data_IF_402369068422
#
_entry.id   IF_402369068422
#
_cell.length_a   1.000
_cell.length_b   1.000
_cell.length_c   1.000
_cell.angle_alpha   90.00
_cell.angle_beta   90.00
_cell.angle_gamma   90.00
#
_symmetry.space_group_name_H-M   'P 1'
#
loop_
_entity.id
_entity.type
_entity.pdbx_description
1 polymer ?
#
# COMPACT_ATOMS: atom_id res chain seq x y z
N UNK A 1 14.47 -27.66 -0.87
CA UNK A 1 13.28 -28.24 -1.12
C UNK A 1 13.35 -29.61 -1.98
N UNK A 2 13.92 -30.46 -1.93
CA UNK A 2 14.06 -31.82 -2.99
C UNK A 2 14.24 -31.37 -4.83
N UNK A 3 15.02 -30.01 -4.85
CA UNK A 3 15.46 -29.38 -6.58
C UNK A 3 17.20 -29.65 -6.39
N UNK A 4 17.39 -30.28 -7.01
CA UNK A 4 19.10 -30.23 -7.44
C UNK A 4 19.47 -30.22 -8.82
N UNK A 5 20.87 -29.50 -8.79
CA UNK A 5 20.54 -28.97 -10.60
C UNK A 5 22.09 -30.23 -10.29
N UNK A 6 22.13 -31.26 -11.43
CA UNK A 6 23.18 -32.31 -11.83
C UNK A 6 24.47 -31.46 -12.61
N UNK A 7 25.22 -32.29 -12.56
CA UNK A 7 26.31 -31.90 -13.78
C UNK A 7 26.93 -31.30 -15.21
N UNK A 8 25.45 -31.95 -15.65
CA UNK A 8 24.94 -32.08 -16.93
C UNK A 8 23.65 -30.70 -16.97
N UNK A 9 23.48 -29.85 -16.01
CA UNK A 9 22.64 -28.95 -15.79
C UNK A 9 21.28 -29.14 -15.97
N UNK A 10 20.49 -30.22 -15.52
CA UNK A 10 19.23 -30.68 -15.55
C UNK A 10 18.49 -30.67 -14.61
N UNK A 11 17.52 -30.33 -14.27
CA UNK A 11 17.06 -30.36 -12.96
C UNK A 11 16.13 -31.76 -12.40
N UNK A 12 17.04 -32.27 -11.16
CA UNK A 12 16.16 -33.33 -10.57
C UNK A 12 15.34 -33.22 -10.03
N UNK A 13 14.04 -33.27 -9.36
CA UNK A 13 12.78 -33.24 -8.63
C UNK A 13 13.00 -34.30 -7.67
N UNK A 14 13.64 -34.31 -6.01
CA UNK A 14 13.36 -35.37 -5.54
C UNK A 14 11.90 -34.74 -4.25
N UNK A 15 10.57 -35.91 -4.71
CA UNK A 15 9.51 -35.64 -4.08
C UNK A 15 9.86 -36.11 -2.51
N UNK A 16 10.25 -36.77 -2.29
CA UNK A 16 10.23 -37.77 -0.97
C UNK A 16 10.85 -36.31 -0.28
N UNK A 17 12.45 -35.54 -0.32
CA UNK A 17 12.39 -34.47 0.33
C UNK A 17 11.30 -33.32 0.51
N UNK A 18 10.90 -32.68 -1.29
CA UNK A 18 9.76 -31.92 -0.69
C UNK A 18 8.95 -32.04 0.06
N UNK A 19 8.29 -33.42 0.16
CA UNK A 19 7.10 -33.80 0.56
C UNK A 19 7.57 -34.00 2.26
N UNK A 20 8.76 -34.03 2.64
CA UNK A 20 9.25 -33.98 3.82
C UNK A 20 9.21 -32.76 4.12
N UNK A 21 9.53 -31.99 3.59
CA UNK A 21 9.86 -30.58 3.75
C UNK A 21 8.94 -29.59 4.19
N UNK A 22 7.69 -29.90 3.10
CA UNK A 22 6.35 -29.26 3.24
C UNK A 22 5.33 -29.85 4.78
N UNK A 23 5.75 -31.54 4.71
CA UNK A 23 4.81 -31.78 6.01
C UNK A 23 5.42 -30.91 7.60
N UNK A 24 6.86 -30.68 7.41
CA UNK A 24 7.92 -30.33 8.58
C UNK A 24 7.35 -28.89 8.58
N UNK A 25 7.61 -27.87 7.49
CA UNK A 25 7.17 -26.61 7.66
C UNK A 25 6.45 -25.65 5.96
N UNK A 26 5.17 -26.72 6.14
CA UNK A 26 4.59 -25.93 5.12
C UNK A 26 4.44 -24.39 4.91
N UNK A 27 4.60 -23.29 5.44
CA UNK A 27 4.68 -22.07 5.39
C UNK A 27 5.97 -21.72 4.75
N UNK A 28 7.15 -21.93 5.44
CA UNK A 28 8.65 -22.26 5.03
C UNK A 28 8.79 -22.33 3.22
N UNK A 29 8.28 -23.57 3.16
CA UNK A 29 8.03 -23.72 1.93
C UNK A 29 7.31 -23.24 0.92
N UNK A 30 6.48 -22.79 1.11
CA UNK A 30 5.53 -21.62 0.62
C UNK A 30 5.67 -20.33 0.21
N UNK A 31 6.59 -20.13 1.54
CA UNK A 31 7.40 -18.56 1.30
C UNK A 31 8.60 -18.81 0.58
N UNK A 32 9.11 -19.51 0.02
CA UNK A 32 9.72 -20.09 -0.96
C UNK A 32 9.48 -19.56 -2.47
N UNK A 33 8.27 -19.57 -2.26
CA UNK A 33 7.40 -19.87 -3.87
C UNK A 33 6.78 -18.94 -3.88
N UNK A 34 6.37 -17.58 -2.78
CA UNK A 34 6.01 -16.09 -3.38
C UNK A 34 6.34 -15.20 -2.78
N UNK A 35 6.40 -13.73 -2.89
CA UNK A 35 6.66 -13.00 -2.56
C UNK A 35 5.81 -12.83 -1.03
N UNK A 36 7.64 -12.68 -0.17
CA UNK A 36 6.35 -12.06 0.99
C UNK A 36 7.67 -11.16 1.45
N UNK A 37 7.38 -10.44 3.24
CA UNK A 37 8.40 -9.65 3.65
C UNK A 37 8.15 -9.91 5.04
N UNK A 38 8.93 -9.99 5.66
CA UNK A 38 9.12 -9.73 7.26
C UNK A 38 9.29 -8.10 7.92
N UNK A 39 9.00 -7.94 8.82
CA UNK A 39 9.44 -6.40 9.22
C UNK A 39 9.65 -6.43 10.16
N UNK A 40 10.82 -5.34 10.88
CA UNK A 40 11.30 -5.56 12.10
C UNK A 40 10.48 -4.59 12.96
N UNK A 41 9.04 -4.15 12.83
CA UNK A 41 8.10 -3.28 13.51
C UNK A 41 6.78 -4.30 13.45
N UNK A 42 6.18 -4.54 14.57
CA UNK A 42 4.54 -5.29 14.54
C UNK A 42 3.79 -4.27 13.73
N UNK A 43 3.59 -3.14 13.46
CA UNK A 43 2.99 -2.79 13.20
C UNK A 43 3.06 -2.11 11.73
N UNK A 44 4.17 -2.71 11.28
CA UNK A 44 4.50 -2.29 9.88
C UNK A 44 4.74 -3.78 8.68
N UNK A 45 3.98 -3.73 8.00
CA UNK A 45 3.83 -5.24 7.42
C UNK A 45 3.86 -5.39 5.91
N UNK A 46 4.43 -6.48 5.45
CA UNK A 46 4.41 -6.50 3.78
C UNK A 46 2.80 -6.94 3.58
N UNK A 47 2.79 -5.99 2.48
CA UNK A 47 1.17 -6.33 1.81
C UNK A 47 1.14 -7.14 0.14
N UNK A 48 1.83 -6.02 -0.41
CA UNK A 48 2.22 -6.64 -1.73
C UNK A 48 3.71 -5.62 -2.52
N UNK A 49 4.06 -6.83 -3.67
CA UNK A 49 5.10 -6.19 -4.41
C UNK A 49 5.08 -7.20 -5.50
N UNK A 50 5.18 -6.00 -6.60
CA UNK A 50 5.27 -6.58 -8.08
C UNK A 50 6.38 -7.14 -8.55
N UNK A 51 6.52 -7.69 -9.63
CA UNK A 51 8.19 -8.75 -10.44
C UNK A 51 8.62 -7.28 -10.15
N UNK A 52 8.96 -5.69 -10.78
CA UNK A 52 9.59 -4.76 -10.76
C UNK A 52 10.19 -4.16 -9.34
N UNK A 53 9.27 -4.33 -8.40
CA UNK A 53 10.44 -4.39 -6.95
C UNK A 53 11.33 -5.49 -6.36
N UNK A 54 12.55 -5.56 -6.06
CA UNK A 54 13.30 -5.93 -5.69
C UNK A 54 13.88 -6.63 -4.48
N UNK A 55 14.23 -7.99 -4.67
CA UNK A 55 14.64 -8.75 -3.10
C UNK A 55 15.55 -7.81 -2.28
N UNK A 56 15.35 -7.34 -1.03
CA UNK A 56 16.01 -6.99 -0.25
C UNK A 56 15.09 -6.14 1.06
N UNK A 57 16.51 -5.78 1.85
CA UNK A 57 15.98 -4.82 3.10
C UNK A 57 15.59 -3.47 2.28
N UNK A 58 14.72 -3.04 2.59
CA UNK A 58 13.84 -1.67 2.51
C UNK A 58 13.61 -0.37 4.27
N UNK A 59 14.33 0.45 4.21
CA UNK A 59 14.29 1.22 5.11
C UNK A 59 12.21 1.69 5.30
N UNK A 60 11.87 1.23 5.66
CA UNK A 60 10.52 1.98 5.49
C UNK A 60 10.52 3.64 6.77
N UNK A 61 10.02 4.63 6.29
CA UNK A 61 10.19 5.98 6.89
C UNK A 61 8.65 6.29 6.88
N UNK A 62 8.48 6.61 8.09
CA UNK A 62 7.23 7.41 8.27
C UNK A 62 6.63 8.91 8.68
N UNK A 63 6.90 9.67 8.24
CA UNK A 63 6.81 11.46 8.65
C UNK A 63 5.34 11.71 9.00
N UNK A 64 4.48 10.99 8.42
CA UNK A 64 3.31 11.05 9.46
C UNK A 64 2.31 9.74 9.40
N UNK A 65 1.18 9.65 10.65
CA UNK A 65 0.90 8.07 10.33
C UNK A 65 -0.77 8.66 10.12
N UNK A 66 -1.25 7.82 9.31
CA UNK A 66 -2.81 7.86 9.15
C UNK A 66 -3.53 8.29 10.03
N UNK A 67 -4.64 8.94 9.72
CA UNK A 67 -5.42 8.78 10.80
C UNK A 67 -6.96 8.78 10.47
N UNK A 68 -8.13 9.47 11.09
CA UNK A 68 -9.49 8.42 10.85
C UNK A 68 -10.18 9.75 10.79
N UNK A 69 -11.10 10.32 9.93
CA UNK A 69 -12.15 11.31 10.14
C UNK A 69 -13.04 11.11 10.89
N UNK A 70 -13.64 12.28 11.76
CA UNK A 70 -14.26 12.45 12.87
C UNK A 70 -14.86 13.56 12.61
N UNK A 71 -16.25 13.96 13.57
CA UNK A 71 -17.18 14.80 14.02
C UNK A 71 -17.25 14.61 15.49
N UNK A 72 -16.43 16.12 16.26
CA UNK A 72 -16.65 16.39 17.69
C UNK A 72 -18.05 17.59 18.08
N UNK A 73 -17.90 16.96 19.22
CA UNK A 73 -19.10 18.47 19.81
C UNK A 73 -18.29 19.28 20.10
N UNK A 74 -19.17 20.57 20.36
CA UNK A 74 -18.52 21.83 21.00
C UNK A 74 -18.48 21.90 22.21
N UNK A 75 -18.75 20.91 23.33
CA UNK A 75 -19.33 21.23 24.30
C UNK A 75 -18.92 19.47 25.14
N UNK A 76 -18.69 19.16 26.23
CA UNK A 76 -18.75 17.76 27.22
C UNK A 76 -20.42 17.68 26.54
N UNK A 77 -20.55 16.19 26.44
CA UNK A 77 -21.90 15.35 26.56
C UNK A 77 -22.34 15.62 27.17
N UNK A 78 -23.76 15.73 27.58
CA UNK A 78 -24.75 16.06 28.06
C UNK A 78 -24.54 14.76 29.38
N UNK A 79 -24.61 15.29 30.61
CA UNK A 79 -24.81 14.25 31.80
C UNK A 79 -25.91 13.79 31.79
N UNK A 80 -27.09 13.78 31.25
CA UNK A 80 -28.11 13.71 31.09
C UNK A 80 -29.09 14.01 30.11
N UNK A 81 -30.07 13.35 29.36
CA UNK A 81 -30.69 13.84 28.12
C UNK A 81 -32.35 13.19 27.89
N UNK A 82 -32.92 13.96 27.91
CA UNK A 82 -34.37 13.07 27.70
C UNK A 82 -34.49 13.17 26.39
N UNK A 83 -34.97 12.27 25.21
CA UNK A 83 -35.10 12.06 24.07
C UNK A 83 -36.76 11.70 23.91
N UNK A 84 -37.29 12.87 23.01
CA UNK A 84 -39.03 12.69 22.89
C UNK A 84 -38.84 12.59 21.25
N UNK A 85 -39.91 11.22 21.14
CA UNK A 85 -39.57 11.20 19.65
C UNK A 85 -40.82 12.27 19.00
N UNK A 86 -39.84 12.51 17.75
CA UNK A 86 -40.15 13.63 16.36
C UNK A 86 -39.92 15.18 17.51
N UNK A 87 -39.23 15.29 18.18
CA UNK A 87 -38.68 16.39 18.82
C UNK A 87 -37.10 16.57 18.92
N UNK A 88 -36.89 15.77 19.49
CA UNK A 88 -35.20 15.41 19.54
C UNK A 88 -34.59 14.54 19.23
N UNK A 89 -35.16 13.20 18.38
CA UNK A 89 -34.47 12.06 18.74
C UNK A 89 -33.78 11.82 16.76
N UNK A 90 -33.58 12.82 15.90
CA UNK A 90 -33.16 12.48 14.48
C UNK A 90 -32.03 13.55 14.07
N UNK A 91 -31.05 12.80 13.54
CA UNK A 91 -30.36 13.43 13.15
C UNK A 91 -29.41 12.65 11.66
N UNK A 92 -29.23 13.32 10.74
CA UNK A 92 -28.88 12.79 9.39
C UNK A 92 -27.15 12.76 9.16
N UNK A 93 -26.44 11.95 9.21
CA UNK A 93 -25.11 11.87 8.84
C UNK A 93 -24.66 11.12 7.57
N UNK A 94 -23.41 11.31 7.09
CA UNK A 94 -22.60 10.99 5.82
C UNK A 94 -21.50 10.83 6.10
N UNK A 95 -20.76 9.61 5.87
CA UNK A 95 -19.63 8.85 6.38
C UNK A 95 -18.61 8.15 4.50
N UNK A 96 -17.32 8.53 4.80
CA UNK A 96 -16.60 8.26 3.67
C UNK A 96 -16.98 8.25 2.31
N UNK A 97 -17.91 9.76 1.87
CA UNK A 97 -18.46 9.68 0.38
C UNK A 97 -20.03 9.02 0.54
N UNK A 98 -20.39 8.23 1.34
CA UNK A 98 -21.63 7.67 1.21
C UNK A 98 -22.80 8.43 1.20
N UNK A 99 -24.06 8.19 0.71
CA UNK A 99 -25.58 8.66 1.00
C UNK A 99 -25.52 8.87 2.61
N UNK A 100 -26.32 10.62 2.89
CA UNK A 100 -26.34 10.56 3.76
C UNK A 100 -27.78 9.71 4.59
N UNK A 101 -27.24 9.37 5.56
CA UNK A 101 -28.58 8.61 6.54
C UNK A 101 -29.13 9.04 7.65
N UNK A 102 -29.95 9.16 7.56
CA UNK A 102 -30.87 9.71 8.51
C UNK A 102 -30.85 8.14 9.81
N UNK A 103 -30.34 8.61 11.29
CA UNK A 103 -30.33 8.10 12.22
C UNK A 103 -31.16 8.82 13.52
N UNK A 104 -32.32 7.66 13.77
CA UNK A 104 -33.02 8.10 14.86
C UNK A 104 -32.93 6.87 16.09
N UNK A 105 -32.47 8.25 17.31
CA UNK A 105 -32.77 7.61 18.79
C UNK A 105 -34.00 7.05 19.30
N UNK A 106 -33.68 6.13 20.31
CA UNK A 106 -35.07 5.27 20.99
C UNK A 106 -35.51 7.04 21.80
N UNK A 107 -37.11 6.94 21.69
CA UNK A 107 -37.31 7.99 23.17
C UNK A 107 -37.12 7.32 24.35
N UNK A 108 -36.92 8.34 25.47
CA UNK A 108 -36.38 7.77 26.92
C UNK A 108 -35.42 8.54 27.32
N UNK A 109 -35.40 8.60 28.50
CA UNK A 109 -33.60 9.36 29.61
C UNK A 109 -32.99 8.64 29.39
N UNK A 110 -31.94 9.30 28.92
CA UNK A 110 -30.54 8.94 29.10
C UNK A 110 -29.64 9.55 30.39
N UNK A 111 -29.85 8.63 31.52
CA UNK A 111 -29.23 9.19 32.71
C UNK A 111 -27.79 9.28 32.80
N UNK A 112 -26.67 9.28 31.71
CA UNK A 112 -24.99 9.19 31.32
C UNK A 112 -24.91 9.75 30.24
N UNK A 113 -23.69 10.03 30.11
CA UNK A 113 -22.97 10.01 29.08
C UNK A 113 -22.93 9.47 27.99
N UNK A 114 -22.13 8.13 28.77
CA UNK A 114 -21.88 6.90 28.44
C UNK A 114 -23.52 5.70 28.08
N UNK A 115 -24.39 6.19 28.63
CA UNK A 115 -25.46 5.81 27.92
C UNK A 115 -26.01 5.88 26.19
N UNK A 116 -25.85 7.34 26.42
CA UNK A 116 -26.26 7.77 24.99
C UNK A 116 -25.38 7.99 24.07
N UNK A 117 -24.07 7.89 24.68
CA UNK A 117 -22.81 7.09 23.97
C UNK A 117 -23.35 5.43 22.98
N UNK A 118 -24.00 5.11 23.77
CA UNK A 118 -23.88 3.42 23.55
C UNK A 118 -25.32 3.09 22.58
N UNK A 119 -26.16 4.11 22.94
CA UNK A 119 -27.68 4.35 22.09
C UNK A 119 -27.36 5.00 20.76
N UNK A 120 -26.00 6.18 20.93
CA UNK A 120 -25.75 6.55 19.22
C UNK A 120 -24.96 5.38 18.52
N UNK A 121 -24.39 4.81 19.19
CA UNK A 121 -23.56 3.57 18.46
C UNK A 121 -24.38 2.52 18.05
N UNK A 122 -25.51 1.97 18.75
CA UNK A 122 -26.01 1.11 18.41
C UNK A 122 -27.30 1.75 16.87
N UNK A 123 -27.27 2.88 16.72
CA UNK A 123 -28.55 3.53 15.76
C UNK A 123 -27.84 3.19 14.67
N UNK A 124 -26.52 4.40 14.95
CA UNK A 124 -25.61 4.02 13.77
C UNK A 124 -25.00 2.98 13.19
N UNK A 125 -24.68 2.02 14.27
CA UNK A 125 -24.85 0.74 13.56
C UNK A 125 -25.41 -0.21 12.97
N UNK A 126 -26.80 0.17 13.35
CA UNK A 126 -28.31 -0.07 12.51
C UNK A 126 -28.34 0.15 11.33
N UNK A 127 -28.03 1.48 11.23
CA UNK A 127 -28.32 2.20 10.33
C UNK A 127 -26.99 2.48 9.06
N UNK A 128 -26.08 2.31 9.57
CA UNK A 128 -24.87 2.30 8.18
C UNK A 128 -23.92 0.57 8.77
N UNK A 129 -24.49 0.11 9.29
CA UNK A 129 -23.40 -1.23 9.30
C UNK A 129 -22.00 -1.11 10.02
N UNK A 130 -22.02 -0.26 10.79
CA UNK A 130 -21.31 -0.08 12.11
C UNK A 130 -19.67 0.25 11.32
N UNK A 131 -19.51 1.47 10.31
CA UNK A 131 -19.21 2.31 9.88
C UNK A 131 -18.14 3.02 10.77
N UNK A 132 -18.94 3.43 11.63
CA UNK A 132 -18.32 4.65 13.03
C UNK A 132 -18.23 4.14 14.29
N UNK A 133 -17.29 5.06 14.86
CA UNK A 133 -17.56 4.55 16.53
C UNK A 133 -17.66 5.46 16.91
N UNK A 134 -18.63 5.74 18.35
CA UNK A 134 -18.79 6.69 19.00
C UNK A 134 -18.06 6.85 20.26
N UNK A 135 -17.59 7.95 20.96
CA UNK A 135 -16.58 8.00 21.87
C UNK A 135 -16.47 9.35 22.62
N UNK A 136 -16.08 9.57 23.20
CA UNK A 136 -14.99 10.98 23.59
C UNK A 136 -13.79 11.46 23.38
N UNK A 137 -14.13 12.50 22.92
CA UNK A 137 -12.68 13.35 22.63
C UNK A 137 -12.93 14.14 24.15
N UNK A 138 -11.55 15.04 23.32
CA UNK A 138 -10.51 16.24 24.49
C UNK A 138 -11.83 17.01 25.81
N UNK A 139 -12.24 16.95 26.75
CA UNK A 139 -13.26 17.75 27.66
C UNK A 139 -14.07 16.93 27.55
N UNK A 140 -14.32 15.46 26.94
CA UNK A 140 -15.67 14.93 27.49
C UNK A 140 -16.54 14.81 26.34
N UNK A 141 -16.52 15.89 25.45
CA UNK A 141 -17.22 15.93 23.94
C UNK A 141 -17.57 14.30 23.21
N UNK A 142 -18.56 14.61 22.68
CA UNK A 142 -18.93 13.09 21.81
C UNK A 142 -18.38 13.68 20.34
N UNK A 143 -18.09 12.27 20.57
CA UNK A 143 -17.44 11.95 18.87
C UNK A 143 -17.29 10.93 17.89
N UNK A 144 -17.71 10.84 17.39
CA UNK A 144 -18.31 10.20 16.09
C UNK A 144 -17.01 9.93 14.93
N UNK A 145 -16.65 8.80 14.91
CA UNK A 145 -14.88 8.61 14.00
C UNK A 145 -15.23 7.56 12.95
N UNK A 146 -14.98 7.69 11.91
CA UNK A 146 -14.90 6.60 10.72
C UNK A 146 -14.18 5.65 11.00
N UNK A 147 -14.52 4.36 10.88
CA UNK A 147 -13.55 3.28 11.09
C UNK A 147 -12.18 3.28 9.75
N UNK A 148 -12.75 4.00 8.89
CA UNK A 148 -11.59 3.85 8.01
C UNK A 148 -10.40 5.26 8.33
N UNK A 149 -9.57 4.53 7.77
CA UNK A 149 -8.20 5.44 7.83
C UNK A 149 -7.80 6.31 6.37
N UNK A 150 -7.83 7.39 6.40
CA UNK A 150 -6.72 8.07 5.30
C UNK A 150 -7.88 9.45 4.66
N UNK A 151 -7.52 9.67 3.79
CA UNK A 151 -8.09 11.50 2.91
C UNK A 151 -9.29 11.00 3.25
N UNK A 152 -9.83 9.85 2.49
CA UNK A 152 -11.06 9.42 2.12
C UNK A 152 -12.13 8.99 3.08
N UNK A 153 -11.46 9.15 4.45
CA UNK A 153 -12.23 9.10 6.23
C UNK A 153 -13.03 10.22 6.50
N UNK A 154 -14.64 9.94 6.84
CA UNK A 154 -14.76 11.29 7.04
C UNK A 154 -16.32 10.79 7.62
N UNK A 155 -16.45 12.11 8.46
CA UNK A 155 -18.05 11.90 9.11
C UNK A 155 -18.57 13.26 9.21
N UNK A 156 -19.61 13.17 8.82
CA UNK A 156 -20.46 14.64 8.17
C UNK A 156 -21.69 14.70 8.61
N UNK A 157 -22.20 15.50 9.37
CA UNK A 157 -23.59 15.73 10.64
C UNK A 157 -24.38 17.15 9.49
N UNK A 158 -25.30 16.71 8.88
CA UNK A 158 -25.76 17.25 7.72
C UNK A 158 -26.94 17.81 8.24
N UNK A 159 -27.19 17.57 9.57
CA UNK A 159 -29.03 18.44 10.08
C UNK A 159 -29.15 17.31 11.14
N UNK A 160 -30.37 17.74 11.90
CA UNK A 160 -31.31 16.78 12.52
C UNK A 160 -31.92 17.64 14.06
N UNK A 161 -33.19 17.29 14.44
CA UNK A 161 -33.51 18.37 15.46
C UNK A 161 -32.43 17.46 16.84
N UNK A 162 -32.11 16.58 16.82
CA UNK A 162 -31.43 15.68 18.27
C UNK A 162 -29.53 16.23 17.74
N UNK A 163 -29.25 17.40 17.37
CA UNK A 163 -28.04 17.82 17.45
C UNK A 163 -28.00 18.90 18.46
N UNK A 164 -28.72 20.00 18.53
CA UNK A 164 -28.62 20.29 19.37
C UNK A 164 -28.31 19.86 21.18
N UNK A 165 -29.71 18.92 21.11
CA UNK A 165 -29.17 17.88 22.66
C UNK A 165 -27.84 17.37 22.95
N UNK A 166 -27.40 17.01 21.45
CA UNK A 166 -25.91 16.26 21.41
C UNK A 166 -24.93 17.27 21.73
N UNK A 167 -24.99 18.21 21.96
CA UNK A 167 -23.72 19.30 21.11
C UNK A 167 -23.11 19.19 20.24
N UNK A 168 -24.22 18.09 19.34
CA UNK A 168 -23.27 18.90 17.73
C UNK A 168 -23.85 18.89 16.78
N UNK A 169 -24.56 20.06 17.07
CA UNK A 169 -25.37 21.07 15.65
C UNK A 169 -23.89 21.94 15.58
N UNK A 170 -22.70 22.36 15.90
CA UNK A 170 -21.84 22.89 15.38
C UNK A 170 -20.51 21.77 15.70
N UNK A 171 -20.37 20.46 15.09
CA UNK A 171 -19.11 20.06 15.39
C UNK A 171 -18.23 20.12 14.47
N UNK A 172 -16.66 20.14 14.89
CA UNK A 172 -15.81 20.24 14.46
C UNK A 172 -15.35 19.00 13.54
N UNK A 173 -15.71 19.09 12.43
CA UNK A 173 -15.52 17.90 11.05
C UNK A 173 -14.06 17.79 10.60
N UNK A 174 -13.33 16.97 10.51
CA UNK A 174 -11.98 16.86 10.12
C UNK A 174 -12.13 15.45 9.25
N UNK A 175 -11.62 15.59 7.88
CA UNK A 175 -11.59 14.24 7.88
C UNK A 175 -9.65 14.09 7.73
N UNK A 176 -9.99 12.86 7.88
CA UNK A 176 -9.16 11.73 8.16
C UNK A 176 -7.71 12.15 6.92
N UNK A 177 -6.50 11.44 7.28
CA UNK A 177 -5.06 11.62 6.58
C UNK A 177 -4.56 10.44 6.25
N UNK A 178 -3.98 10.25 4.81
CA UNK A 178 -3.20 9.01 4.64
C UNK A 178 -1.76 8.94 5.22
N UNK A 179 -1.36 8.17 5.48
CA UNK A 179 0.17 7.96 5.97
C UNK A 179 0.96 8.55 4.55
N UNK A 180 2.21 9.25 6.20
CA UNK A 180 2.94 9.62 4.66
C UNK A 180 4.49 9.35 4.73
N UNK A 181 5.63 8.84 4.13
CA UNK A 181 6.67 8.71 4.31
C UNK A 181 6.91 8.13 2.91
N UNK A 182 8.47 7.37 2.76
CA UNK A 182 9.24 6.99 1.93
C UNK A 182 9.59 5.55 2.14
N UNK A 183 9.88 4.73 1.37
CA UNK A 183 10.17 3.52 1.34
C UNK A 183 11.89 3.33 0.59
N UNK A 184 12.77 2.97 1.48
CA UNK A 184 14.18 3.22 1.14
C UNK A 184 14.70 4.00 0.33
N UNK A 185 14.41 5.31 1.09
CA UNK A 185 14.86 6.81 0.58
C UNK A 185 13.77 6.92 -0.48
N UNK A 186 13.40 6.66 -1.06
CA UNK A 186 12.33 6.64 -2.69
C UNK A 186 10.81 7.09 -2.27
N UNK A 187 10.63 7.83 -2.81
CA UNK A 187 9.22 8.89 -2.87
C UNK A 187 8.09 7.51 -2.78
N UNK A 188 6.73 7.71 -1.74
CA UNK A 188 5.77 6.76 -1.93
C UNK A 188 4.42 7.66 -1.95
N UNK A 189 3.22 6.72 -2.52
CA UNK A 189 1.80 7.39 -2.47
C UNK A 189 1.43 6.54 -1.23
N UNK A 190 0.95 7.15 -0.67
CA UNK A 190 0.14 6.85 0.74
C UNK A 190 -1.13 7.26 0.25
N UNK A 191 -2.14 5.51 0.74
CA UNK A 191 -3.81 5.95 0.85
C UNK A 191 -4.19 4.65 1.83
N UNK A 192 -4.93 5.38 2.69
CA UNK A 192 -5.15 5.19 3.99
C UNK A 192 -3.55 4.61 4.78
N UNK A 193 -3.98 3.23 5.48
CA UNK A 193 -2.74 2.94 5.96
C UNK A 193 -1.76 2.35 5.08
N UNK A 194 -1.66 2.09 3.50
CA UNK A 194 -0.93 1.39 2.70
C UNK A 194 -0.19 2.73 2.15
N UNK A 195 1.11 2.44 2.37
CA UNK A 195 2.20 3.27 1.54
C UNK A 195 2.61 2.35 0.22
N UNK A 196 2.51 3.18 -0.87
CA UNK A 196 3.08 2.30 -1.85
C UNK A 196 4.11 2.44 -2.74
N UNK A 197 5.49 2.09 -3.33
CA UNK A 197 6.65 2.89 -3.68
C UNK A 197 6.19 3.26 -5.21
N UNK A 198 6.05 4.51 -5.34
CA UNK A 198 5.99 5.19 -6.85
C UNK A 198 6.20 4.28 -8.26
N UNK A 199 5.72 4.15 -9.03
CA UNK A 199 5.73 3.83 -10.27
C UNK A 199 7.21 4.57 -11.13
N UNK A 200 7.84 3.77 -11.27
CA UNK A 200 8.99 4.30 -12.26
C UNK A 200 10.06 4.57 -10.67
N UNK A 201 10.26 3.90 -9.93
CA UNK A 201 11.04 4.49 -8.54
C UNK A 201 12.20 2.95 -9.09
N UNK A 202 13.14 3.02 -8.86
CA UNK A 202 14.31 2.22 -8.98
C UNK A 202 14.21 0.82 -8.54
N UNK A 203 14.26 0.90 -7.01
CA UNK A 203 14.01 -0.41 -6.16
C UNK A 203 12.52 -0.16 -5.51
N UNK A 204 11.68 0.26 -5.59
CA UNK A 204 10.05 -0.04 -4.62
C UNK A 204 9.21 0.23 -5.56
N UNK A 205 9.17 0.17 -6.73
CA UNK A 205 7.86 0.62 -7.77
C UNK A 205 7.01 -0.65 -7.53
N UNK A 206 5.69 -0.29 -6.67
CA UNK A 206 4.61 -1.27 -6.61
C UNK A 206 4.87 -1.94 -5.83
N UNK A 207 5.76 -2.03 -4.65
CA UNK A 207 5.84 -2.18 -2.82
C UNK A 207 4.92 -2.06 -2.29
N UNK A 208 3.93 -2.48 -2.11
CA UNK A 208 3.19 -1.74 -0.82
C UNK A 208 3.51 -2.73 0.82
N UNK A 209 3.37 -1.38 1.58
CA UNK A 209 3.38 -1.64 3.00
C UNK A 209 1.74 -1.37 3.57
N UNK A 210 1.81 -2.35 4.41
CA UNK A 210 0.02 -1.60 5.16
C UNK A 210 1.58 -1.35 7.26
N UNK A 211 1.15 0.33 7.23
CA UNK A 211 1.90 1.35 8.36
C UNK A 211 0.41 1.61 8.81
N UNK A 212 0.55 1.10 10.09
CA UNK A 212 -0.22 0.66 11.65
C UNK A 212 0.44 2.06 12.46
N UNK A 213 1.34 2.44 12.39
CA UNK A 213 1.89 3.02 13.42
C UNK A 213 0.98 4.53 13.22
N UNK A 214 1.16 5.07 15.06
CA UNK A 214 -0.28 5.94 16.04
C UNK A 214 0.80 7.25 15.70
N UNK A 215 1.93 7.55 15.22
CA UNK A 215 3.24 8.63 15.23
C UNK A 215 4.38 8.19 14.22
N UNK A 216 4.91 9.27 13.75
CA UNK A 216 6.05 9.08 12.84
C UNK A 216 7.30 7.72 12.81
N UNK A 217 7.58 7.14 12.56
CA UNK A 217 8.70 6.22 13.29
C UNK A 217 9.48 5.09 11.63
N UNK A 218 9.83 4.57 12.13
CA UNK A 218 11.18 3.58 11.31
C UNK A 218 10.71 2.40 11.21
N UNK A 219 11.08 1.52 9.84
CA UNK A 219 10.74 0.13 10.38
C UNK A 219 11.94 -0.27 9.10
N UNK A 220 12.25 -1.51 9.33
CA UNK A 220 13.23 -2.29 7.91
C UNK A 220 12.31 -3.29 7.46
N UNK A 221 12.13 -3.88 6.32
CA UNK A 221 11.24 -4.41 5.79
C UNK A 221 11.93 -4.98 5.08
N UNK A 222 12.20 -6.73 5.15
CA UNK A 222 13.02 -7.44 4.01
C UNK A 222 12.13 -8.19 3.66
N UNK A 223 12.03 -7.93 2.26
CA UNK A 223 11.27 -8.40 0.84
C UNK A 223 12.17 -9.95 0.52
N UNK A 224 11.49 -11.05 0.24
CA UNK A 224 11.83 -12.26 -0.09
C UNK A 224 11.44 -12.41 -1.46
N UNK A 225 11.79 -12.18 -2.09
CA UNK A 225 11.09 -12.71 -3.83
C UNK A 225 10.87 -14.26 -4.05
N UNK A 226 9.71 -15.12 -4.48
CA UNK A 226 9.39 -16.04 -5.02
C UNK A 226 10.63 -16.69 -5.71
N UNK A 227 10.65 -18.03 -5.75
CA UNK A 227 12.14 -18.45 -7.07
C UNK A 227 11.27 -18.56 -8.45
N UNK A 228 10.52 -18.44 -8.42
CA UNK A 228 9.69 -18.00 -10.13
C UNK A 228 9.88 -16.73 -10.68
N UNK A 229 9.54 -15.59 -9.47
CA UNK A 229 9.46 -14.41 -9.49
C UNK A 229 11.31 -14.08 -9.97
N UNK A 230 12.59 -14.39 -9.13
CA UNK A 230 14.34 -14.92 -9.67
C UNK A 230 13.99 -15.55 -10.76
N UNK A 231 13.42 -16.24 -11.36
CA UNK A 231 13.87 -17.22 -12.54
C UNK A 231 13.23 -16.37 -13.70
N UNK A 232 11.84 -15.06 -13.72
CA UNK A 232 11.76 -14.69 -14.86
C UNK A 232 12.77 -13.29 -14.92
N UNK A 233 12.95 -12.86 -13.48
CA UNK A 233 14.07 -11.70 -13.63
C UNK A 233 15.17 -12.25 -13.59
N UNK A 234 15.81 -13.49 -13.68
CA UNK A 234 16.98 -14.00 -14.50
C UNK A 234 16.89 -14.02 -15.71
N UNK A 235 15.50 -14.28 -16.67
CA UNK A 235 15.29 -14.85 -17.93
C UNK A 235 15.12 -13.43 -18.29
N UNK A 236 14.68 -12.32 -17.91
CA UNK A 236 14.59 -11.40 -18.42
C UNK A 236 15.91 -10.62 -18.51
N UNK A 237 16.51 -10.90 -17.19
CA UNK A 237 17.76 -9.90 -17.39
C UNK A 237 19.39 -10.45 -18.70
N UNK A 238 18.96 -11.98 -19.19
CA UNK A 238 19.30 -12.53 -19.51
C UNK A 238 18.65 -12.19 -21.28
N UNK A 239 17.79 -12.07 -21.63
CA UNK A 239 17.01 -11.78 -22.57
C UNK A 239 16.80 -10.39 -22.40
N UNK A 240 17.97 -9.48 -21.99
CA UNK A 240 17.66 -8.48 -22.49
C UNK A 240 18.21 -7.47 -23.80
N UNK A 241 17.65 -6.76 -24.26
CA UNK A 241 18.07 -6.99 -25.31
C UNK A 241 19.51 -5.50 -25.61
N UNK A 242 19.34 -5.12 -24.47
CA UNK A 242 20.41 -4.00 -24.57
C UNK A 242 21.61 -4.07 -23.18
N UNK A 243 21.24 -5.01 -22.42
CA UNK A 243 22.18 -5.79 -21.27
C UNK A 243 22.33 -6.77 -20.88
N UNK A 244 21.87 -7.86 -21.35
CA UNK A 244 21.75 -9.54 -21.37
C UNK A 244 22.79 -10.01 -22.28
N UNK A 245 23.24 -11.23 -22.39
CA UNK A 245 23.97 -11.91 -22.99
C UNK A 245 23.44 -11.84 -24.75
N UNK A 246 22.97 -11.59 -24.73
CA UNK A 246 22.09 -11.31 -26.33
C UNK A 246 22.41 -10.31 -26.98
N UNK A 247 21.91 -8.74 -25.85
CA UNK A 247 22.32 -7.45 -27.13
C UNK A 247 23.98 -7.42 -26.18
N UNK A 248 24.79 -7.83 -25.66
CA UNK A 248 26.08 -7.90 -25.29
C UNK A 248 26.97 -8.84 -26.83
N UNK A 249 25.90 -9.60 -27.42
CA UNK A 249 26.87 -10.28 -28.80
C UNK A 249 26.35 -9.47 -29.72
N UNK A 250 25.13 -9.20 -29.56
CA UNK A 250 24.87 -7.87 -30.81
C UNK A 250 25.91 -6.47 -30.76
N UNK A 251 26.16 -6.32 -29.71
CA UNK A 251 26.76 -5.07 -29.58
C UNK A 251 28.48 -5.11 -30.21
N UNK A 252 28.89 -6.29 -30.01
CA UNK A 252 29.76 -6.93 -30.51
C UNK A 252 30.14 -7.54 -32.40
N UNK A 253 29.15 -7.73 -32.30
CA UNK A 253 28.71 -7.93 -33.86
C UNK A 253 28.42 -6.79 -34.99
N UNK A 254 27.48 -5.74 -34.40
CA UNK A 254 28.02 -4.43 -34.81
C UNK A 254 28.74 -3.27 -35.01
N UNK A 255 29.80 -3.36 -33.40
CA UNK A 255 31.28 -3.27 -33.42
C UNK A 255 32.16 -3.81 -34.86
N UNK A 256 32.09 -5.18 -35.15
CA UNK A 256 32.94 -5.42 -36.01
C UNK A 256 32.46 -5.56 -37.06
N UNK A 257 30.69 -5.33 -37.55
CA UNK A 257 30.46 -4.80 -38.77
C UNK A 257 30.96 -4.11 -39.05
N UNK A 258 31.19 -2.66 -38.10
CA UNK A 258 31.47 -1.03 -38.30
C UNK A 258 32.81 -1.16 -38.65
N UNK A 259 34.01 -1.98 -38.04
CA UNK A 259 35.13 -2.01 -38.62
C UNK A 259 35.61 -2.75 -39.77
N UNK A 260 34.52 -3.95 -40.10
CA UNK A 260 34.58 -4.19 -41.46
C UNK A 260 34.33 -3.29 -42.95
N UNK A 261 32.89 -2.15 -42.26
CA UNK A 261 32.83 -1.45 -43.49
C UNK A 261 33.88 -0.01 -43.82
N UNK A 262 34.45 -0.10 -42.22
CA UNK A 262 35.81 1.16 -42.71
C UNK A 262 36.50 0.57 -42.97
N UNK A 263 36.38 -1.24 -43.06
CA UNK A 263 38.29 -1.45 -44.14
C UNK A 263 37.94 -1.71 -45.17
N UNK A 264 36.72 -1.87 -45.91
CA UNK A 264 36.04 -1.46 -47.10
C UNK A 264 35.93 -0.32 -47.95
N UNK A 265 35.50 0.83 -46.97
CA UNK A 265 35.82 1.70 -47.45
C UNK A 265 37.45 2.47 -47.63
N UNK A 266 38.01 1.84 -46.75
CA UNK A 266 39.52 2.19 -47.02
C UNK A 266 40.50 1.73 -47.95
N UNK A 267 39.87 0.70 -48.41
CA UNK A 267 40.37 -0.66 -49.79
C UNK A 267 39.58 0.27 -51.01
N UNK A 268 38.27 0.49 -50.86
CA UNK A 268 37.51 1.43 -52.08
C UNK A 268 38.20 2.46 -52.60
N UNK A 269 38.46 3.17 -51.17
CA UNK A 269 39.74 4.36 -51.93
C UNK A 269 40.98 4.11 -52.27
N UNK A 270 41.62 3.08 -52.07
CA UNK A 270 42.83 2.59 -52.28
C UNK A 270 42.74 2.39 -53.89
N UNK A 271 41.69 1.49 -54.23
CA UNK A 271 41.44 0.85 -55.43
C UNK A 271 41.09 2.03 -56.24
N UNK A 272 40.38 3.17 -55.73
CA UNK A 272 40.16 4.54 -56.84
C UNK A 272 41.64 5.28 -57.06
N UNK A 273 42.05 5.99 -56.00
CA UNK A 273 43.95 5.91 -56.21
C UNK A 273 44.49 5.37 -57.06
N UNK A 274 44.85 3.70 -57.29
CA UNK A 274 45.38 3.41 -57.86
C UNK A 274 44.83 3.13 -59.39
N UNK A 275 43.25 3.63 -59.72
CA UNK A 275 43.02 3.57 -60.95
C UNK A 275 43.44 4.71 -61.59
N UNK A 276 43.30 6.44 -61.03
CA UNK A 276 43.71 7.14 -61.20
C UNK A 276 44.83 7.69 -61.87
N UNK A 277 46.40 6.94 -60.64
CA UNK A 277 47.74 6.82 -61.21
C UNK A 277 47.73 5.51 -62.66
N UNK A 278 46.91 5.34 -62.84
CA UNK A 278 46.70 4.38 -63.90
C UNK A 278 46.07 5.25 -65.37
N UNK A 279 45.43 6.20 -65.58
CA UNK A 279 44.66 6.66 -66.41
C UNK A 279 45.85 8.15 -66.83
N UNK A 280 46.58 8.71 -65.98
CA UNK A 280 47.89 9.13 -65.98
C UNK A 280 49.10 8.65 -66.88
#
# INVERSE_FOLDING_TARGET
VGLETTETGTLEFDAAVFSGAVQDDFDGVMRLFRNGGDSSHAKVSFVYATDATRAGAYAVNVTSAATRGSAVGTAAAPGSLTVTAGANDAFTLSVDGAAAVTVTLAAGTYASAQELATELQTRINDAIKGSVTVGFGVGGALQLTSNRYGSASQVTLTGGNALAGLNLAAATETAGTDVVGTINGEAATGTGQILKGNTGNANTDGLQVLVQLDAPGTATLTVTKGVFSRFDEYLTDLTDPFTGASGLREKTLNTSIGNLQARIEEMGERLDAKRERLLQ
#
